data_IF_263293518374
#
_entry.id   IF_263293518374
#
_cell.length_a   1.000
_cell.length_b   1.000
_cell.length_c   1.000
_cell.angle_alpha   90.00
_cell.angle_beta   90.00
_cell.angle_gamma   90.00
#
_symmetry.space_group_name_H-M   'P 1'
#
loop_
_entity.id
_entity.type
_entity.pdbx_description
1 polymer ?
#
# COMPACT_ATOMS: atom_id res chain seq x y z
N UNK A 1 0.58 -4.42 11.26
CA UNK A 1 0.81 -4.59 12.50
C UNK A 1 0.69 -3.88 13.83
N UNK A 2 1.11 -3.84 14.98
CA UNK A 2 0.92 -2.67 16.15
C UNK A 2 2.58 -2.71 16.94
N UNK A 3 3.15 -1.79 17.05
CA UNK A 3 4.20 -1.39 17.21
C UNK A 3 4.24 -0.65 18.72
N UNK A 4 5.14 -1.15 19.74
CA UNK A 4 4.93 -0.66 20.66
C UNK A 4 4.43 -0.91 21.94
N UNK A 5 3.80 -1.97 21.80
CA UNK A 5 2.64 -2.72 22.61
C UNK A 5 3.79 -2.91 24.26
N UNK A 6 2.96 -3.20 25.57
CA UNK A 6 3.92 -2.88 26.56
C UNK A 6 4.41 -3.97 26.66
N UNK A 7 5.51 -3.76 27.12
CA UNK A 7 6.47 -5.28 27.37
C UNK A 7 7.62 -5.62 25.91
N UNK A 8 7.01 -5.05 24.82
CA UNK A 8 7.66 -5.20 23.53
C UNK A 8 9.53 -4.98 24.12
N UNK A 9 9.96 -5.56 23.56
CA UNK A 9 11.49 -5.43 23.80
C UNK A 9 12.52 -4.80 22.31
N UNK A 10 13.37 -4.84 22.31
CA UNK A 10 14.49 -4.39 21.37
C UNK A 10 14.52 -5.44 20.11
N UNK A 11 14.64 -6.60 21.20
CA UNK A 11 14.90 -7.93 20.24
C UNK A 11 13.22 -8.40 19.67
N UNK A 12 12.28 -7.93 20.42
CA UNK A 12 11.20 -8.50 19.67
C UNK A 12 10.73 -7.62 18.46
N UNK A 13 11.28 -6.52 18.49
CA UNK A 13 11.20 -5.61 17.29
C UNK A 13 11.96 -5.85 16.44
N UNK A 14 13.38 -5.92 16.29
CA UNK A 14 14.38 -6.64 15.36
C UNK A 14 13.65 -8.39 14.89
N UNK A 15 13.46 -8.82 15.51
CA UNK A 15 12.38 -9.99 14.98
C UNK A 15 11.36 -9.78 14.04
N UNK A 16 10.42 -8.35 14.65
CA UNK A 16 9.66 -8.13 13.54
C UNK A 16 10.08 -7.32 11.90
N UNK A 17 10.96 -6.85 12.08
CA UNK A 17 11.98 -6.25 11.13
C UNK A 17 12.57 -7.30 10.05
N UNK A 18 13.12 -8.25 11.11
CA UNK A 18 13.59 -9.28 10.15
C UNK A 18 12.16 -10.51 9.34
N UNK A 19 11.16 -10.72 9.86
CA UNK A 19 10.13 -11.44 9.61
C UNK A 19 9.41 -10.20 8.51
N UNK A 20 9.03 -9.23 8.27
CA UNK A 20 8.54 -8.44 7.22
C UNK A 20 9.15 -8.43 5.99
N UNK A 21 11.05 -8.41 6.44
CA UNK A 21 12.01 -8.55 5.23
C UNK A 21 11.51 -10.14 4.25
N UNK A 22 11.85 -10.88 5.18
CA UNK A 22 11.33 -12.15 4.68
C UNK A 22 10.23 -12.67 4.11
N UNK A 23 9.23 -11.69 4.74
CA UNK A 23 7.60 -12.81 4.24
C UNK A 23 7.60 -11.50 2.53
N UNK A 24 7.86 -10.47 2.75
CA UNK A 24 7.82 -9.35 1.22
C UNK A 24 6.15 -9.07 1.04
N UNK A 25 5.68 -9.36 2.13
CA UNK A 25 3.99 -8.84 1.92
C UNK A 25 4.25 -7.63 0.77
N UNK A 26 3.12 -7.47 -0.03
CA UNK A 26 2.69 -6.79 -1.18
C UNK A 26 2.48 -5.44 -0.87
N UNK A 27 1.30 -5.25 0.42
CA UNK A 27 1.00 -4.75 0.95
C UNK A 27 0.92 -4.74 2.75
N UNK A 28 1.78 -3.88 3.58
CA UNK A 28 1.93 -3.68 4.69
C UNK A 28 1.31 -2.55 5.51
N UNK A 29 0.64 -2.41 6.40
CA UNK A 29 0.67 -1.24 7.05
C UNK A 29 1.06 -1.62 9.12
N UNK A 30 1.46 -0.63 9.58
CA UNK A 30 1.56 -0.44 11.29
C UNK A 30 1.05 0.41 11.82
N UNK A 31 0.76 0.75 13.02
CA UNK A 31 0.24 1.34 13.85
C UNK A 31 0.90 1.46 15.13
N UNK A 32 1.28 2.33 16.09
CA UNK A 32 1.92 2.47 17.69
C UNK A 32 0.94 2.48 18.04
N UNK A 33 1.31 1.62 19.20
CA UNK A 33 -0.14 1.08 19.88
C UNK A 33 -0.35 2.42 20.76
N UNK A 34 -1.80 2.71 20.91
CA UNK A 34 -2.22 3.28 21.87
C UNK A 34 -2.40 3.55 23.19
N UNK A 35 -1.98 4.19 23.96
CA UNK A 35 -2.45 3.36 26.00
C UNK A 35 -4.03 4.05 26.48
N UNK A 36 -5.14 3.01 25.85
CA UNK A 36 -6.54 3.47 25.88
C UNK A 36 -7.11 3.16 27.68
N UNK A 37 -7.50 4.34 28.03
CA UNK A 37 -8.49 4.33 29.87
C UNK A 37 -9.21 3.28 29.35
N UNK A 38 -9.65 2.05 30.25
CA UNK A 38 -10.79 1.19 30.59
C UNK A 38 -10.21 -0.05 29.68
N UNK A 39 -8.73 -0.05 29.22
CA UNK A 39 -8.40 -1.64 28.93
C UNK A 39 -7.46 -2.45 30.02
N UNK A 40 -7.19 -3.74 29.44
CA UNK A 40 -6.44 -4.38 30.55
C UNK A 40 -4.59 -3.68 30.03
N UNK A 41 -4.58 -3.37 28.87
CA UNK A 41 -3.39 -2.85 28.52
C UNK A 41 -2.94 -1.30 28.86
N UNK A 42 -3.82 -1.06 29.66
CA UNK A 42 -3.21 0.21 30.50
C UNK A 42 -2.77 0.43 31.49
N UNK A 43 -2.91 -0.56 32.14
CA UNK A 43 -2.21 -1.05 33.35
C UNK A 43 -0.67 -2.07 33.11
N UNK A 44 -0.66 -2.16 32.20
CA UNK A 44 0.85 -3.54 31.98
C UNK A 44 1.85 -2.75 31.78
N UNK A 45 3.01 -3.47 32.99
CA UNK A 45 3.90 -2.74 33.32
C UNK A 45 4.68 -2.95 32.17
N UNK A 46 5.95 -2.28 31.61
CA UNK A 46 6.76 -2.01 30.86
C UNK A 46 6.44 -1.42 30.06
N UNK A 47 5.48 -0.14 29.67
CA UNK A 47 4.79 0.19 29.11
C UNK A 47 6.26 0.91 27.97
N UNK A 48 6.19 1.40 26.64
CA UNK A 48 7.12 1.34 25.85
C UNK A 48 7.13 3.29 25.56
N UNK A 49 8.05 3.77 26.03
CA UNK A 49 7.94 5.41 25.24
C UNK A 49 7.62 5.74 24.17
N UNK A 50 6.75 6.90 23.70
CA UNK A 50 6.29 7.03 22.97
C UNK A 50 7.52 7.69 21.54
N UNK A 51 8.37 8.21 22.06
CA UNK A 51 9.75 8.05 20.99
C UNK A 51 10.21 7.04 20.36
N UNK A 52 10.16 6.13 21.08
CA UNK A 52 10.22 4.58 20.80
C UNK A 52 9.58 3.76 20.08
N UNK A 53 8.18 4.11 20.35
CA UNK A 53 6.96 3.94 19.48
C UNK A 53 7.13 4.57 18.01
N UNK A 54 7.24 5.71 17.78
CA UNK A 54 7.51 6.49 16.44
C UNK A 54 8.29 5.86 15.59
N UNK A 55 9.88 5.84 16.42
CA UNK A 55 10.82 5.65 16.01
C UNK A 55 11.06 4.14 15.50
N UNK A 56 10.39 2.82 16.31
CA UNK A 56 9.91 1.88 15.52
C UNK A 56 9.09 1.76 14.46
N UNK A 57 7.44 2.55 14.34
CA UNK A 57 6.81 2.73 13.32
C UNK A 57 7.59 3.16 11.88
N UNK A 58 8.40 3.87 12.02
CA UNK A 58 9.06 4.86 10.62
C UNK A 58 10.01 3.66 10.67
N UNK A 59 10.92 3.00 11.23
CA UNK A 59 11.74 2.02 10.98
C UNK A 59 10.66 1.09 9.67
N UNK A 60 9.93 0.53 10.17
CA UNK A 60 9.06 -0.65 9.54
C UNK A 60 7.97 0.09 8.61
N UNK A 61 7.69 1.16 8.26
CA UNK A 61 7.31 1.92 7.43
C UNK A 61 8.15 1.93 6.50
N UNK A 62 9.83 2.34 6.48
CA UNK A 62 10.64 2.77 5.37
C UNK A 62 10.75 1.35 4.74
N UNK A 63 11.00 0.50 5.85
CA UNK A 63 11.10 -1.41 5.31
C UNK A 63 10.05 -1.77 4.63
N UNK A 64 8.99 -1.47 4.44
CA UNK A 64 7.92 -2.05 3.84
C UNK A 64 7.84 -0.59 2.61
N UNK A 65 8.13 0.27 2.48
CA UNK A 65 7.90 1.30 1.33
C UNK A 65 9.60 0.47 -0.08
N UNK A 66 10.58 0.19 0.72
CA UNK A 66 11.38 -0.49 -0.23
C UNK A 66 11.06 -1.52 -0.57
N UNK A 67 10.23 -3.07 0.18
CA UNK A 67 9.79 -3.44 -0.93
C UNK A 67 8.11 -3.77 -1.31
N UNK A 68 7.51 -2.39 -0.81
CA UNK A 68 6.78 -2.01 -1.99
C UNK A 68 7.07 -1.47 -3.47
N UNK A 69 8.21 -0.84 -3.09
CA UNK A 69 8.57 -0.21 -4.85
C UNK A 69 9.26 -1.13 -5.37
N UNK A 70 9.85 -2.07 -4.72
CA UNK A 70 10.26 -3.15 -5.31
C UNK A 70 9.07 -4.18 -6.14
N UNK A 71 8.15 -4.67 -5.48
CA UNK A 71 6.82 -5.00 -6.36
C UNK A 71 6.60 -4.46 -7.04
N UNK A 72 6.11 -2.90 -7.19
CA UNK A 72 5.89 -2.71 -7.91
C UNK A 72 6.51 -2.38 -9.42
N UNK A 73 7.65 -2.26 -8.79
CA UNK A 73 8.70 -2.23 -10.15
C UNK A 73 8.67 -3.76 -11.06
N UNK A 74 8.70 -4.71 -10.10
CA UNK A 74 8.03 -5.93 -11.17
C UNK A 74 6.88 -5.95 -12.10
N UNK A 75 6.10 -5.28 -11.14
CA UNK A 75 4.83 -4.83 -12.03
C UNK A 75 4.81 -4.08 -13.79
N UNK A 76 5.98 -3.52 -13.80
CA UNK A 76 6.49 -2.95 -14.89
C UNK A 76 6.09 -3.99 -16.20
N UNK A 77 5.42 -4.11 -17.30
CA UNK A 77 5.10 -4.65 -18.95
C UNK A 77 4.49 -5.79 -18.21
N UNK A 78 3.83 -5.94 -17.60
CA UNK A 78 2.50 -7.02 -17.04
C UNK A 78 1.45 -6.48 -17.02
N UNK A 79 0.39 -7.66 -17.61
CA UNK A 79 -1.05 -7.08 -17.96
C UNK A 79 -2.33 -7.24 -16.45
N UNK A 80 -2.92 -6.58 -15.78
CA UNK A 80 -3.80 -6.68 -14.98
C UNK A 80 -5.18 -6.49 -14.90
N UNK A 81 -6.39 -6.85 -14.52
CA UNK A 81 -7.79 -6.43 -14.48
C UNK A 81 -7.69 -5.67 -13.65
N UNK A 82 -8.07 -4.54 -14.25
CA UNK A 82 -8.16 -3.40 -13.23
C UNK A 82 -9.82 -3.01 -13.54
N UNK A 83 -10.53 -2.76 -11.73
CA UNK A 83 -11.61 -1.86 -11.89
C UNK A 83 -11.61 -0.60 -12.38
N UNK A 84 -12.44 0.34 -12.79
CA UNK A 84 -12.39 1.62 -13.51
C UNK A 84 -12.51 1.70 -12.27
N UNK A 85 -12.39 3.23 -11.46
CA UNK A 85 -12.86 4.30 -9.99
C UNK A 85 -13.45 5.54 -10.87
N UNK A 86 -13.07 5.42 -11.29
CA UNK A 86 -13.53 6.72 -12.36
C UNK A 86 -12.21 7.66 -13.56
N UNK A 87 -12.57 9.32 -14.06
CA UNK A 87 -11.92 9.56 -15.02
C UNK A 87 -11.18 11.01 -14.31
N UNK A 88 -10.11 11.38 -14.19
CA UNK A 88 -9.12 13.00 -13.26
C UNK A 88 -9.48 13.73 -14.47
N UNK A 89 -10.49 14.66 -15.14
CA UNK A 89 -10.36 15.54 -15.79
C UNK A 89 -8.69 16.17 -16.09
N UNK A 90 -8.23 16.66 -14.65
CA UNK A 90 -7.39 17.53 -14.64
C UNK A 90 -5.67 16.72 -15.09
N UNK A 91 -5.82 15.21 -14.75
CA UNK A 91 -4.80 14.70 -14.65
C UNK A 91 -4.52 13.61 -16.70
N UNK A 92 -6.22 14.22 -17.07
CA UNK A 92 -6.84 13.12 -18.57
C UNK A 92 -6.70 11.47 -18.24
N UNK A 93 -6.64 11.19 -17.15
CA UNK A 93 -6.42 9.75 -17.18
C UNK A 93 -7.55 9.08 -16.66
N UNK A 94 -8.27 7.86 -16.51
CA UNK A 94 -8.93 7.03 -15.89
C UNK A 94 -8.17 6.50 -14.90
N UNK A 95 -8.34 6.34 -13.33
CA UNK A 95 -7.89 5.51 -12.66
C UNK A 95 -9.00 4.22 -11.96
N UNK A 96 -7.88 3.70 -11.09
CA UNK A 96 -8.76 2.37 -10.75
C UNK A 96 -7.67 1.49 -10.05
N UNK A 97 -8.12 0.44 -9.48
CA UNK A 97 -7.12 -1.02 -8.61
C UNK A 97 -7.27 -2.03 -9.67
N UNK A 98 -6.17 -2.89 -9.01
CA UNK A 98 -6.52 -3.85 -9.45
C UNK A 98 -6.36 -4.96 -7.72
N UNK A 99 -6.09 -6.62 -7.95
CA UNK A 99 -6.22 -6.90 -6.63
C UNK A 99 -5.21 -6.51 -5.89
N UNK A 100 -4.42 -6.27 -5.55
CA UNK A 100 -3.28 -5.62 -4.64
C UNK A 100 -3.38 -4.65 -4.17
N UNK A 101 -4.34 -3.29 -5.13
CA UNK A 101 -4.40 -1.77 -4.43
C UNK A 101 -6.10 -2.05 -3.05
N UNK A 102 -6.12 -1.70 -1.95
CA UNK A 102 -7.16 -2.00 -1.29
C UNK A 102 -7.68 -0.24 -1.92
N UNK A 103 -8.83 -0.57 -1.43
CA UNK A 103 -10.00 0.94 -1.81
C UNK A 103 -9.49 1.94 -1.26
N UNK A 104 -9.12 3.22 -1.57
CA UNK A 104 -9.40 4.65 -0.72
C UNK A 104 -7.90 4.57 0.72
N UNK A 105 -7.41 3.38 0.47
CA UNK A 105 -5.84 3.03 1.34
C UNK A 105 -4.77 3.02 0.64
N UNK A 106 -5.19 2.29 -0.47
CA UNK A 106 -3.66 1.87 -1.12
C UNK A 106 -3.30 3.25 -2.47
N UNK A 107 -2.22 3.16 -3.00
CA UNK A 107 -2.10 3.73 -4.34
C UNK A 107 -3.16 3.42 -5.30
N UNK A 108 -2.83 4.28 -6.52
CA UNK A 108 -4.16 3.83 -7.84
C UNK A 108 -3.33 3.71 -8.73
N UNK A 109 -4.07 2.69 -10.18
CA UNK A 109 -3.68 2.52 -11.17
C UNK A 109 -4.37 3.49 -11.80
N UNK A 110 -3.60 4.43 -12.64
CA UNK A 110 -3.67 5.22 -13.52
C UNK A 110 -3.66 5.02 -15.18
N UNK A 111 -4.38 4.91 -16.12
CA UNK A 111 -4.37 3.87 -17.05
C UNK A 111 -5.13 5.55 -18.22
N UNK A 112 -4.16 5.67 -19.42
CA UNK A 112 -4.87 5.96 -20.37
C UNK A 112 -5.69 5.18 -21.70
N UNK A 113 -6.51 5.34 -22.60
CA UNK A 113 -7.08 5.04 -23.32
C UNK A 113 -6.86 5.17 -24.60
N UNK A 114 -6.65 4.65 -25.83
CA UNK A 114 -6.27 5.24 -27.27
C UNK A 114 -6.67 5.75 -27.98
N UNK A 115 -8.30 6.16 -27.71
CA UNK A 115 -9.24 6.55 -27.91
C UNK A 115 -9.74 7.76 -26.69
N UNK A 116 -9.39 8.84 -27.09
CA UNK A 116 -9.54 10.04 -25.77
C UNK A 116 -11.30 10.35 -25.77
N UNK A 117 -11.78 10.09 -26.44
CA UNK A 117 -13.28 10.37 -26.65
C UNK A 117 -13.84 9.51 -25.99
N UNK A 118 -12.95 8.37 -25.38
CA UNK A 118 -13.89 6.56 -25.26
C UNK A 118 -14.17 7.09 -23.55
N UNK A 119 -14.65 6.93 -23.00
CA UNK A 119 -14.68 7.03 -21.07
C UNK A 119 -15.39 5.79 -20.45
N UNK A 120 -14.50 4.93 -19.59
CA UNK A 120 -14.72 3.80 -19.10
C UNK A 120 -15.53 4.09 -17.96
N UNK A 121 -16.67 3.25 -18.00
CA UNK A 121 -17.80 3.88 -16.43
C UNK A 121 -16.99 2.80 -15.73
N UNK A 122 -17.34 3.93 -14.11
CA UNK A 122 -17.51 3.09 -12.90
C UNK A 122 -17.58 2.20 -12.87
N UNK A 123 -16.55 0.69 -12.02
CA UNK A 123 -17.29 -0.60 -11.96
C UNK A 123 -16.65 -1.14 -13.16
N UNK A 124 -16.32 -0.88 -14.37
CA UNK A 124 -15.74 -1.71 -15.13
C UNK A 124 -14.70 -2.34 -15.18
N UNK A 125 -14.15 -3.27 -15.39
CA UNK A 125 -13.30 -4.43 -15.32
C UNK A 125 -12.67 -4.45 -16.76
N UNK A 126 -11.36 -3.63 -16.71
CA UNK A 126 -10.70 -3.51 -17.98
C UNK A 126 -8.81 -4.23 -17.73
N UNK A 127 -8.72 -4.76 -18.70
CA UNK A 127 -7.15 -5.04 -19.12
C UNK A 127 -6.15 -4.05 -19.19
N UNK A 128 -5.23 -3.91 -18.38
CA UNK A 128 -4.07 -2.97 -17.92
C UNK A 128 -2.89 -3.14 -18.14
N UNK A 129 -1.73 -2.56 -19.03
CA UNK A 129 -0.72 -3.09 -18.92
C UNK A 129 -0.31 -2.07 -18.11
N UNK A 130 0.89 -2.62 -17.27
CA UNK A 130 1.43 -1.16 -16.88
C UNK A 130 2.86 -1.01 -17.46
N UNK A 131 2.88 0.11 -17.46
CA UNK A 131 3.88 1.40 -18.42
C UNK A 131 5.48 1.81 -17.48
N UNK A 132 4.61 1.97 -16.22
CA UNK A 132 5.60 2.97 -15.15
C UNK A 132 5.35 2.48 -13.54
N UNK A 133 5.95 2.44 -12.78
CA UNK A 133 5.93 2.83 -11.78
C UNK A 133 6.33 3.68 -10.89
N UNK A 134 5.40 4.46 -10.16
CA UNK A 134 5.65 5.89 -8.94
C UNK A 134 5.89 5.22 -7.83
N UNK A 135 6.07 5.85 -6.81
CA UNK A 135 6.71 5.91 -5.55
C UNK A 135 5.02 5.27 -4.60
N UNK A 136 3.94 5.25 -4.97
CA UNK A 136 2.81 4.57 -4.43
C UNK A 136 1.59 4.55 -5.38
N UNK A 137 2.00 4.54 -6.99
CA UNK A 137 0.84 4.72 -8.15
C UNK A 137 1.35 4.28 -9.31
N UNK A 138 0.56 3.63 -9.75
CA UNK A 138 1.28 2.61 -11.34
C UNK A 138 0.12 3.53 -12.09
N UNK A 139 1.10 3.66 -13.00
CA UNK A 139 0.74 3.86 -14.76
C UNK A 139 0.69 2.77 -15.76
N UNK A 140 -0.40 3.21 -16.85
CA UNK A 140 -0.47 1.56 -17.06
C UNK A 140 -1.44 2.08 -18.74
N UNK A 141 -1.70 1.54 -19.36
CA UNK A 141 -2.64 1.78 -20.69
C UNK A 141 -3.46 0.36 -21.12
N UNK A 142 -5.11 0.79 -21.39
CA UNK A 142 -5.61 -0.10 -21.43
C UNK A 142 -5.79 -0.60 -22.88
N UNK A 143 -6.13 -2.15 -22.50
CA UNK A 143 -5.98 -2.85 -23.44
C UNK A 143 -7.60 -3.11 -24.07
N UNK A 144 -7.57 -2.68 -25.00
CA UNK A 144 -9.50 -2.87 -25.64
C UNK A 144 -8.95 -3.53 -26.87
N UNK A 145 -9.72 -4.70 -26.56
CA UNK A 145 -10.09 -5.71 -27.79
C UNK A 145 -11.68 -4.92 -28.24
N UNK A 146 -10.94 -4.31 -29.42
CA UNK A 146 -11.88 -3.40 -30.64
C UNK A 146 -11.87 -4.51 -31.92
#
# INVERSE_FOLDING_TARGET
AIVGFPGETEEDFEELCKFIKEAKFERFGAFTYSREEDTPAYDFPNQVDEQVKQDRYDILMQTQLEISEKFNEKRIGKTYKVMCEGYDPVAGSHYGRSYAEAADIDGKIWFSVKNPNLRIAEGEMIDVKITEAMDYDLVGEAILNI
#
